data_IF_673802696320
#
_entry.id   IF_673802696320
#
_cell.length_a   1.000
_cell.length_b   1.000
_cell.length_c   1.000
_cell.angle_alpha   90.00
_cell.angle_beta   90.00
_cell.angle_gamma   90.00
#
_symmetry.space_group_name_H-M   'P 1'
#
loop_
_entity.id
_entity.type
_entity.pdbx_description
1 polymer ?
#
# COMPACT_ATOMS: atom_id res chain seq x y z
N UNK A 1 -0.40 34.61 -9.51
CA UNK A 1 -0.93 33.83 -9.06
C UNK A 1 -2.06 32.93 -9.32
N UNK A 2 -2.31 33.24 -10.61
CA UNK A 2 -3.45 32.63 -11.26
C UNK A 2 -3.22 30.91 -11.57
N UNK A 3 -1.41 31.00 -12.20
CA UNK A 3 -0.77 29.47 -12.37
C UNK A 3 -0.99 28.62 -11.32
N UNK A 4 -0.91 28.47 -10.38
CA UNK A 4 -0.73 27.87 -8.82
C UNK A 4 -2.12 27.31 -8.57
N UNK A 5 -3.76 27.71 -9.40
CA UNK A 5 -4.70 27.11 -9.09
C UNK A 5 -4.92 26.07 -10.37
N UNK A 6 -4.04 25.98 -11.23
CA UNK A 6 -4.12 24.33 -12.33
C UNK A 6 -3.06 23.66 -11.30
N UNK A 7 -2.02 23.38 -10.36
CA UNK A 7 -1.18 22.67 -9.93
C UNK A 7 -1.75 21.43 -9.14
N UNK A 8 -3.51 20.93 -10.00
CA UNK A 8 -3.81 19.77 -9.16
C UNK A 8 -3.18 18.64 -9.15
N UNK A 9 -2.09 18.27 -9.82
CA UNK A 9 -1.70 16.94 -9.95
C UNK A 9 -1.06 16.70 -8.40
N UNK A 10 -1.09 15.44 -8.30
CA UNK A 10 -0.45 14.89 -6.59
C UNK A 10 1.16 14.84 -6.67
N UNK A 11 1.84 15.17 -7.93
CA UNK A 11 3.14 15.37 -8.15
C UNK A 11 3.52 16.70 -7.19
N UNK A 12 2.81 17.67 -7.64
CA UNK A 12 3.36 18.46 -6.66
C UNK A 12 3.40 19.17 -4.75
N UNK A 13 2.70 17.72 -4.75
CA UNK A 13 3.04 17.18 -3.50
C UNK A 13 4.74 16.95 -2.85
N UNK A 14 5.22 16.72 -3.84
CA UNK A 14 6.48 16.31 -3.16
C UNK A 14 7.74 17.48 -3.62
N UNK A 15 6.99 18.55 -4.08
CA UNK A 15 7.87 19.86 -4.03
C UNK A 15 7.42 20.87 -2.77
N UNK A 16 8.36 21.76 -3.07
CA UNK A 16 7.89 23.01 -1.96
C UNK A 16 6.69 23.69 -2.39
N UNK A 17 5.73 24.33 -2.06
CA UNK A 17 4.57 25.09 -2.47
C UNK A 17 4.31 26.34 -3.66
N UNK A 18 5.84 26.81 -2.89
CA UNK A 18 6.40 27.87 -3.86
C UNK A 18 8.03 27.89 -4.64
N UNK A 19 7.59 27.86 -6.10
CA UNK A 19 8.51 27.16 -6.92
C UNK A 19 9.38 28.79 -6.84
N UNK A 20 10.54 28.73 -6.56
CA UNK A 20 11.55 29.77 -7.88
C UNK A 20 11.62 30.49 -8.68
N UNK A 21 11.20 31.65 -9.15
CA UNK A 21 11.66 32.18 -10.64
C UNK A 21 12.78 32.33 -11.06
N UNK A 22 13.11 31.68 -11.62
CA UNK A 22 14.79 31.58 -12.30
C UNK A 22 15.18 32.03 -13.50
N UNK A 23 16.07 32.87 -13.84
CA UNK A 23 16.40 33.09 -15.62
C UNK A 23 17.50 32.41 -16.04
N UNK A 24 17.27 31.38 -16.85
CA UNK A 24 18.32 30.38 -17.31
C UNK A 24 18.62 30.96 -19.15
N UNK A 25 19.75 31.38 -19.07
CA UNK A 25 19.95 31.93 -20.78
C UNK A 25 19.00 32.98 -21.12
N UNK A 26 18.50 33.64 -19.95
CA UNK A 26 17.20 34.93 -20.58
C UNK A 26 15.64 34.20 -20.99
N UNK A 27 15.58 33.08 -20.52
CA UNK A 27 14.13 32.41 -20.64
C UNK A 27 14.02 32.25 -19.08
N UNK A 28 12.72 32.51 -18.74
CA UNK A 28 11.92 32.19 -17.53
C UNK A 28 11.26 30.92 -17.30
N UNK A 29 11.67 30.54 -15.81
CA UNK A 29 11.32 29.34 -15.62
C UNK A 29 10.75 28.92 -14.23
N UNK A 30 10.01 28.06 -13.67
CA UNK A 30 9.55 27.75 -12.62
C UNK A 30 11.14 26.33 -12.24
N UNK A 31 11.75 27.01 -10.73
CA UNK A 31 12.10 25.90 -10.44
C UNK A 31 11.60 25.50 -8.93
N UNK A 32 11.35 24.06 -9.20
CA UNK A 32 10.64 23.63 -8.13
C UNK A 32 11.72 22.37 -7.45
N UNK A 33 11.56 22.68 -6.16
CA UNK A 33 12.40 22.57 -5.11
C UNK A 33 11.62 21.16 -4.29
N UNK A 34 12.45 20.09 -4.52
CA UNK A 34 12.12 19.01 -3.76
C UNK A 34 12.17 19.06 -2.13
N UNK A 35 10.92 18.61 -1.51
CA UNK A 35 10.82 18.50 -0.32
C UNK A 35 12.37 17.66 0.48
N UNK A 36 12.39 16.77 0.27
CA UNK A 36 13.80 16.13 0.41
C UNK A 36 14.87 16.84 0.58
N UNK A 37 15.12 17.63 -0.69
CA UNK A 37 16.14 18.25 -1.22
C UNK A 37 16.75 19.77 -0.11
N UNK A 38 15.81 19.75 1.02
CA UNK A 38 16.30 20.75 2.18
C UNK A 38 16.90 20.21 2.93
N UNK A 39 16.60 18.82 3.26
CA UNK A 39 17.46 17.65 4.54
C UNK A 39 18.41 16.97 3.62
N UNK A 40 19.75 17.84 2.87
CA UNK A 40 20.78 17.04 2.67
C UNK A 40 20.67 15.56 1.61
N UNK A 41 19.18 15.14 1.68
CA UNK A 41 19.46 13.66 0.76
C UNK A 41 18.77 13.21 -0.24
N UNK A 42 19.20 14.55 -1.44
CA UNK A 42 18.30 14.80 -2.78
C UNK A 42 19.23 13.45 -3.70
N UNK A 43 18.53 12.76 -3.90
CA UNK A 43 18.72 11.71 -4.80
C UNK A 43 19.17 11.98 -6.62
N UNK A 44 18.15 13.29 -7.09
CA UNK A 44 18.24 13.55 -8.38
C UNK A 44 19.67 14.31 -8.51
N UNK A 45 19.81 14.93 -10.06
CA UNK A 45 20.97 15.57 -10.18
C UNK A 45 21.02 16.62 -10.32
N UNK A 46 19.76 17.61 -10.19
CA UNK A 46 19.44 18.83 -9.70
C UNK A 46 18.86 18.96 -8.04
N UNK A 47 18.82 20.08 -7.44
CA UNK A 47 17.76 20.07 -6.06
C UNK A 47 16.82 20.68 -6.91
N UNK A 48 16.95 21.61 -8.41
CA UNK A 48 15.84 22.09 -8.74
C UNK A 48 15.45 21.74 -9.66
N UNK A 49 13.97 21.26 -10.09
CA UNK A 49 13.61 20.92 -11.50
C UNK A 49 13.27 22.20 -12.10
N UNK A 50 13.19 22.21 -13.08
CA UNK A 50 13.56 23.52 -13.50
C UNK A 50 11.77 23.00 -14.77
N UNK A 51 10.72 23.79 -15.08
CA UNK A 51 9.79 23.92 -15.57
C UNK A 51 9.95 25.56 -16.17
N UNK A 52 10.28 25.19 -18.03
CA UNK A 52 10.38 26.66 -18.65
C UNK A 52 9.09 27.27 -18.99
N UNK A 53 8.58 28.46 -18.64
CA UNK A 53 7.49 28.58 -19.36
C UNK A 53 6.95 29.53 -20.80
N UNK A 54 7.66 29.09 -21.36
CA UNK A 54 7.56 29.67 -23.06
C UNK A 54 7.54 28.84 -24.09
N UNK A 55 7.84 27.16 -23.44
CA UNK A 55 7.75 25.80 -23.90
C UNK A 55 5.95 25.52 -24.22
N UNK A 56 5.95 24.63 -24.97
CA UNK A 56 4.59 24.02 -25.21
C UNK A 56 4.30 22.94 -24.29
N UNK A 57 5.29 22.54 -23.85
CA UNK A 57 5.40 21.94 -22.34
C UNK A 57 5.02 22.60 -20.68
N UNK A 58 4.90 23.48 -20.79
CA UNK A 58 5.05 24.67 -19.47
C UNK A 58 4.17 23.84 -18.78
N UNK A 59 3.00 23.00 -19.22
CA UNK A 59 2.46 22.10 -17.97
C UNK A 59 2.53 20.78 -18.04
N UNK A 60 3.52 20.38 -18.27
CA UNK A 60 4.26 19.03 -18.14
C UNK A 60 4.46 18.78 -16.82
N UNK A 61 4.42 17.18 -16.16
CA UNK A 61 4.95 16.88 -15.03
C UNK A 61 5.57 15.74 -15.16
N UNK A 62 6.42 15.75 -16.76
CA UNK A 62 7.09 14.48 -16.57
C UNK A 62 8.18 14.74 -16.10
N UNK A 63 9.09 15.99 -15.68
CA UNK A 63 10.50 15.88 -15.41
C UNK A 63 10.31 16.06 -13.86
N UNK A 64 9.28 16.59 -13.06
CA UNK A 64 8.95 16.51 -11.97
C UNK A 64 8.49 15.12 -11.23
N UNK A 65 7.51 14.11 -12.12
CA UNK A 65 7.55 12.42 -11.83
C UNK A 65 8.94 11.93 -12.01
N UNK A 66 9.66 12.03 -12.91
CA UNK A 66 11.36 11.50 -12.64
C UNK A 66 12.14 11.91 -11.91
N UNK A 67 11.96 13.21 -11.40
CA UNK A 67 12.37 13.73 -10.16
C UNK A 67 12.23 12.80 -8.74
N UNK A 68 10.67 12.55 -7.99
CA UNK A 68 9.79 12.36 -7.60
C UNK A 68 10.31 10.77 -7.49
N UNK A 69 10.04 9.77 -8.52
CA UNK A 69 10.60 8.38 -8.48
C UNK A 69 12.14 8.21 -7.60
N UNK A 70 12.97 8.82 -7.86
CA UNK A 70 14.61 8.83 -7.97
C UNK A 70 14.46 9.27 -6.71
N UNK A 71 13.89 10.43 -5.85
CA UNK A 71 14.07 10.98 -4.55
C UNK A 71 12.87 10.22 -3.45
N UNK A 72 12.43 9.63 -4.32
CA UNK A 72 11.11 8.79 -2.89
C UNK A 72 10.77 7.18 -3.52
N UNK A 73 11.36 6.93 -4.41
CA UNK A 73 11.19 5.39 -5.14
C UNK A 73 9.97 5.24 -5.75
N UNK A 74 9.78 4.52 -6.58
CA UNK A 74 8.46 4.59 -7.44
C UNK A 74 7.51 3.43 -6.76
N UNK A 75 7.33 3.20 -5.86
CA UNK A 75 6.14 2.29 -4.99
C UNK A 75 5.51 3.51 -4.42
N UNK A 76 6.28 4.34 -3.48
CA UNK A 76 5.63 5.26 -2.75
C UNK A 76 5.06 6.59 -3.79
N UNK A 77 5.82 6.81 -5.14
CA UNK A 77 4.80 7.69 -6.08
C UNK A 77 3.73 7.28 -6.67
N UNK A 78 4.04 5.74 -6.86
CA UNK A 78 2.41 5.04 -7.39
C UNK A 78 1.89 5.08 -6.03
N UNK A 79 1.94 4.77 -5.26
CA UNK A 79 0.96 4.97 -3.92
C UNK A 79 0.52 6.57 -3.81
N UNK A 80 1.04 7.00 -3.53
CA UNK A 80 0.56 8.97 -4.01
C UNK A 80 0.04 9.06 -5.08
N UNK A 81 -0.32 8.47 -6.32
CA UNK A 81 -0.94 8.62 -6.95
C UNK A 81 -2.56 8.68 -7.23
N UNK A 82 -2.53 7.43 -6.21
CA UNK A 82 -3.99 6.72 -5.60
C UNK A 82 -4.31 7.48 -4.08
N UNK A 83 -3.43 8.06 -3.75
CA UNK A 83 -4.38 8.21 -2.88
C UNK A 83 -4.91 10.07 -2.55
N UNK A 84 -5.68 10.71 -1.56
CA UNK A 84 -5.70 11.95 -1.62
C UNK A 84 -4.66 12.89 -1.87
N UNK A 85 -4.89 13.87 -2.53
CA UNK A 85 -3.89 14.64 -2.56
C UNK A 85 -3.72 15.72 -1.48
N UNK A 86 -4.77 16.06 -0.60
CA UNK A 86 -4.63 16.82 0.88
C UNK A 86 -3.54 15.80 1.92
N UNK A 87 -3.46 14.84 1.56
CA UNK A 87 -3.17 13.18 2.42
C UNK A 87 -1.74 13.10 2.24
N UNK A 88 -1.83 13.59 1.15
CA UNK A 88 -0.23 13.06 0.23
C UNK A 88 0.99 14.57 0.89
N UNK A 89 0.28 15.46 0.51
CA UNK A 89 1.06 17.00 0.71
C UNK A 89 1.49 17.27 2.27
N UNK A 90 0.27 16.59 3.19
CA UNK A 90 0.82 17.37 4.20
C UNK A 90 1.13 15.83 5.11
N UNK A 91 1.05 14.51 4.75
CA UNK A 91 2.17 13.29 5.28
C UNK A 91 3.94 13.74 4.86
N UNK A 92 4.16 14.47 3.45
CA UNK A 92 5.51 14.59 3.05
C UNK A 92 5.87 15.60 3.51
N UNK A 93 4.90 16.80 4.32
CA UNK A 93 5.23 17.92 5.06
C UNK A 93 5.77 17.71 6.00
N UNK A 94 4.79 16.61 6.71
CA UNK A 94 5.46 16.00 8.23
C UNK A 94 6.65 15.16 8.52
N UNK A 95 6.53 14.62 7.30
CA UNK A 95 8.01 13.92 7.12
C UNK A 95 9.27 14.11 6.85
N UNK A 96 9.31 14.93 5.56
CA UNK A 96 10.71 15.81 5.42
C UNK A 96 12.09 15.24 5.19
N UNK A 97 11.11 14.51 4.41
CA UNK A 97 11.85 12.96 3.96
C UNK A 97 13.30 12.08 5.03
N UNK A 98 12.57 11.83 6.17
CA UNK A 98 12.80 11.30 7.45
C UNK A 98 11.93 9.61 7.66
N UNK A 99 11.29 9.55 6.81
CA UNK A 99 10.76 8.27 6.98
C UNK A 99 11.27 6.88 5.96
N UNK A 100 11.02 5.92 6.51
CA UNK A 100 11.83 5.02 5.05
C UNK A 100 10.32 4.61 4.26
N UNK A 101 10.69 4.64 2.67
CA UNK A 101 9.84 4.37 1.44
C UNK A 101 8.46 3.52 2.09
N UNK A 102 8.70 1.91 2.86
CA UNK A 102 7.67 1.42 3.15
C UNK A 102 6.68 1.80 4.07
N UNK A 103 7.03 2.56 4.89
CA UNK A 103 6.52 3.42 6.10
C UNK A 103 5.03 4.55 5.45
N UNK A 104 6.06 5.19 3.91
CA UNK A 104 4.97 6.15 2.90
C UNK A 104 4.22 5.49 2.61
N UNK A 105 4.51 4.22 1.93
CA UNK A 105 3.73 3.23 1.19
C UNK A 105 2.49 3.29 1.83
N UNK A 106 2.68 2.30 3.22
CA UNK A 106 2.04 1.82 4.45
C UNK A 106 0.65 3.30 4.15
N UNK A 107 1.07 3.94 4.73
CA UNK A 107 0.31 4.96 4.77
C UNK A 107 0.07 5.47 3.86
N UNK A 108 -0.25 5.83 2.54
CA UNK A 108 -0.66 6.56 1.35
C UNK A 108 -1.81 5.19 0.95
N UNK A 109 -1.19 3.93 0.92
CA UNK A 109 -2.41 2.82 0.64
C UNK A 109 -3.60 2.52 2.28
N UNK A 110 -3.35 2.98 2.41
CA UNK A 110 -3.98 3.21 4.17
C UNK A 110 -5.19 4.44 3.83
N UNK A 111 -4.61 5.30 2.89
CA UNK A 111 -5.23 6.39 2.49
C UNK A 111 -7.03 5.89 2.04
N UNK A 112 -7.96 6.54 2.97
CA UNK A 112 -9.46 6.23 1.99
C UNK A 112 -9.78 4.62 2.64
N UNK A 113 -9.31 4.10 3.15
CA UNK A 113 -9.19 2.58 4.08
C UNK A 113 -9.31 3.47 5.43
N UNK A 114 -10.95 3.09 6.17
CA UNK A 114 -11.20 3.57 7.71
C UNK A 114 -10.55 3.27 8.23
N UNK A 115 -10.68 4.06 9.82
CA UNK A 115 -9.98 3.26 10.71
C UNK A 115 -9.71 1.81 10.98
N UNK A 116 -8.29 1.30 11.25
CA UNK A 116 -8.23 -0.06 11.75
C UNK A 116 -8.81 -0.16 12.57
N UNK A 117 -10.36 -0.78 12.49
CA UNK A 117 -10.89 -1.53 13.51
C UNK A 117 -10.84 -2.86 14.04
N UNK A 118 -9.96 -2.93 15.10
CA UNK A 118 -10.07 -4.23 15.56
C UNK A 118 -11.24 -4.55 16.45
N UNK A 119 -11.66 -6.02 15.94
CA UNK A 119 -12.95 -6.81 16.73
C UNK A 119 -12.51 -6.73 18.36
N UNK A 120 -13.02 -6.42 18.87
CA UNK A 120 -13.31 -7.00 20.65
C UNK A 120 -13.95 -8.02 20.34
N UNK A 121 -14.52 -8.20 19.64
CA UNK A 121 -15.69 -9.12 19.40
C UNK A 121 -14.82 -11.02 19.23
N UNK A 122 -15.47 -11.24 20.66
CA UNK A 122 -14.58 -12.67 20.29
C UNK A 122 -14.87 -13.25 19.37
N UNK A 123 -14.24 -14.66 19.38
CA UNK A 123 -14.73 -15.49 17.85
C UNK A 123 -15.51 -16.60 18.49
N UNK A 124 -16.70 -16.53 17.87
CA UNK A 124 -18.00 -17.47 18.19
C UNK A 124 -16.81 -18.83 18.35
N UNK A 125 -17.71 -19.60 18.77
CA UNK A 125 -17.08 -21.47 18.96
C UNK A 125 -17.52 -21.99 17.55
N UNK A 126 -17.88 -21.35 16.63
CA UNK A 126 -17.63 -21.87 15.13
C UNK A 126 -16.22 -21.33 14.67
N UNK A 127 -15.97 -19.77 14.71
CA UNK A 127 -14.58 -19.39 14.15
C UNK A 127 -13.45 -19.87 15.04
N UNK A 128 -13.73 -20.11 16.27
CA UNK A 128 -12.25 -20.89 16.91
C UNK A 128 -11.50 -22.00 16.36
N UNK A 129 -12.48 -22.78 15.48
CA UNK A 129 -12.05 -23.77 15.04
C UNK A 129 -11.09 -24.31 14.12
N UNK A 130 -10.25 -22.80 14.11
CA UNK A 130 -8.87 -23.00 12.59
C UNK A 130 -7.96 -23.60 13.34
N UNK A 131 -6.92 -24.24 12.54
CA UNK A 131 -6.16 -25.58 13.19
C UNK A 131 -4.92 -25.31 13.98
N UNK A 132 -4.75 -23.97 14.81
CA UNK A 132 -3.90 -23.52 15.82
C UNK A 132 -4.05 -24.10 17.32
N UNK A 133 -4.93 -25.41 17.43
CA UNK A 133 -5.32 -26.09 18.60
C UNK A 133 -4.17 -26.81 19.62
N UNK A 134 -3.28 -26.95 18.92
CA UNK A 134 -1.88 -26.90 19.52
C UNK A 134 -0.65 -26.03 19.81
N UNK A 135 -1.08 -25.02 19.53
CA UNK A 135 0.20 -23.79 19.43
C UNK A 135 0.51 -23.47 21.06
N UNK A 136 1.12 -23.57 21.76
CA UNK A 136 1.37 -22.90 22.94
C UNK A 136 1.46 -21.27 23.02
N UNK A 137 1.85 -20.98 21.82
CA UNK A 137 1.63 -19.18 21.78
C UNK A 137 0.19 -18.74 22.04
N UNK A 138 -0.87 -19.16 20.93
CA UNK A 138 -1.76 -19.48 20.74
C UNK A 138 -2.87 -19.82 21.81
N UNK A 139 -2.77 -20.83 22.38
CA UNK A 139 -3.28 -21.20 23.54
C UNK A 139 -3.32 -20.10 24.76
N UNK A 140 -1.80 -19.68 24.94
CA UNK A 140 -1.12 -18.63 25.87
C UNK A 140 -2.10 -17.44 25.26
N UNK A 141 -1.71 -16.96 24.59
CA UNK A 141 -2.36 -15.45 24.07
C UNK A 141 -4.17 -15.71 24.39
N UNK A 142 -4.81 -16.43 23.73
CA UNK A 142 -6.28 -16.72 23.95
C UNK A 142 -7.00 -17.11 25.32
N UNK A 143 -5.87 -17.16 26.34
CA UNK A 143 -6.32 -17.62 27.20
C UNK A 143 -6.17 -16.81 28.56
N UNK A 144 -4.97 -15.59 27.80
CA UNK A 144 -4.22 -14.16 28.86
C UNK A 144 -5.57 -13.46 28.76
N UNK A 145 -6.07 -13.23 30.61
CA UNK A 145 -7.13 -12.24 30.63
C UNK A 145 -8.34 -13.07 30.57
N UNK A 146 -8.80 -13.97 29.75
CA UNK A 146 -10.12 -14.81 29.48
C UNK A 146 -9.83 -16.42 30.00
N UNK A 147 -9.53 -17.15 31.24
CA UNK A 147 -9.12 -18.20 31.54
C UNK A 147 -10.40 -19.28 31.09
N UNK A 148 -11.56 -19.00 31.10
CA UNK A 148 -12.50 -19.65 30.23
C UNK A 148 -12.99 -20.14 29.14
N UNK A 149 -11.77 -19.14 28.02
CA UNK A 149 -11.97 -19.20 26.59
C UNK A 149 -12.52 -20.80 26.43
N UNK A 150 -13.65 -20.99 25.41
CA UNK A 150 -13.02 -22.67 24.91
C UNK A 150 -12.52 -22.21 23.38
N UNK A 151 -11.61 -23.06 23.84
CA UNK A 151 -10.74 -23.84 22.54
C UNK A 151 -10.98 -25.44 22.07
N UNK A 152 -10.93 -25.91 21.09
CA UNK A 152 -11.84 -27.19 20.33
C UNK A 152 -10.41 -27.65 21.03
N UNK A 153 -11.30 -28.86 20.99
CA UNK A 153 -10.08 -30.40 21.30
C UNK A 153 -9.44 -30.64 19.52
N UNK A 154 -8.00 -31.03 19.80
CA UNK A 154 -7.78 -31.38 18.12
C UNK A 154 -8.50 -32.46 17.74
N UNK A 155 -9.26 -33.32 17.92
CA UNK A 155 -9.94 -34.62 18.16
C UNK A 155 -10.93 -33.91 17.12
N UNK A 156 -11.93 -32.71 18.04
CA UNK A 156 -12.82 -31.85 17.15
C UNK A 156 -12.32 -31.51 15.98
N UNK A 157 -11.17 -30.59 16.16
CA UNK A 157 -11.18 -30.29 14.85
C UNK A 157 -11.04 -31.29 13.65
N UNK A 158 -10.45 -32.34 13.87
CA UNK A 158 -9.54 -33.09 13.17
C UNK A 158 -11.02 -33.79 12.45
N UNK A 159 -12.45 -34.17 13.07
CA UNK A 159 -13.30 -34.24 12.83
C UNK A 159 -14.59 -33.61 11.94
N UNK A 160 -14.25 -31.91 11.63
CA UNK A 160 -14.79 -31.10 11.20
C UNK A 160 -14.25 -31.02 10.49
N UNK A 161 -12.53 -31.06 10.16
CA UNK A 161 -12.09 -31.00 8.72
C UNK A 161 -12.68 -32.34 8.16
N UNK A 162 -12.37 -33.40 8.27
CA UNK A 162 -12.77 -34.44 7.67
C UNK A 162 -14.04 -34.37 7.16
N UNK A 163 -15.11 -33.81 7.96
CA UNK A 163 -16.84 -33.31 7.12
C UNK A 163 -16.18 -31.88 6.00
N UNK A 164 -15.74 -31.22 6.50
CA UNK A 164 -15.60 -30.03 5.27
C UNK A 164 -14.96 -30.55 4.22
N UNK A 165 -13.40 -31.37 3.96
CA UNK A 165 -12.84 -32.52 3.05
C UNK A 165 -13.86 -32.76 2.55
N UNK A 166 -15.16 -34.06 3.08
CA UNK A 166 -16.16 -34.84 2.64
C UNK A 166 -16.88 -33.94 1.75
N UNK A 167 -17.61 -32.62 2.13
CA UNK A 167 -18.24 -32.27 1.48
C UNK A 167 -17.55 -31.22 0.34
N UNK A 168 -16.56 -30.78 0.04
CA UNK A 168 -16.04 -29.84 -0.72
C UNK A 168 -15.50 -30.79 -1.92
N UNK A 169 -15.40 -31.89 -1.47
CA UNK A 169 -15.04 -33.17 -2.18
C UNK A 169 -16.61 -33.45 -3.32
N UNK A 170 -17.51 -33.71 -2.22
CA UNK A 170 -18.57 -33.78 -2.96
C UNK A 170 -19.09 -32.93 -4.45
N UNK A 171 -18.66 -31.73 -3.76
CA UNK A 171 -19.63 -30.58 -4.26
C UNK A 171 -18.13 -30.27 -5.76
N UNK A 172 -16.87 -30.61 -5.58
CA UNK A 172 -15.93 -30.41 -6.62
C UNK A 172 -16.03 -31.73 -7.83
N UNK A 173 -16.98 -32.46 -6.98
CA UNK A 173 -16.75 -34.28 -8.15
C UNK A 173 -18.25 -33.76 -8.83
N UNK A 174 -18.83 -32.69 -8.59
CA UNK A 174 -20.22 -32.46 -8.86
C UNK A 174 -19.63 -31.36 -10.27
N UNK A 175 -18.89 -30.53 -9.85
CA UNK A 175 -18.10 -29.62 -10.81
C UNK A 175 -17.61 -30.22 -11.68
N UNK A 176 -16.57 -31.05 -11.81
CA UNK A 176 -16.21 -31.82 -12.57
C UNK A 176 -16.71 -32.68 -13.62
N UNK A 177 -17.53 -33.28 -12.95
CA UNK A 177 -18.80 -34.29 -13.96
C UNK A 177 -19.63 -33.56 -14.90
N UNK A 178 -20.28 -32.25 -14.57
CA UNK A 178 -20.77 -31.13 -14.99
C UNK A 178 -19.86 -30.42 -16.07
N UNK A 179 -18.40 -30.79 -15.97
CA UNK A 179 -17.64 -29.67 -16.91
C UNK A 179 -17.64 -30.02 -18.38
N UNK A 180 -17.78 -29.68 -19.53
CA UNK A 180 -18.35 -29.94 -20.47
C UNK A 180 -16.91 -29.78 -21.88
N UNK A 181 -15.75 -29.52 -20.89
CA UNK A 181 -14.31 -29.24 -21.78
C UNK A 181 -13.19 -30.52 -21.10
N UNK A 182 -11.96 -30.37 -21.66
CA UNK A 182 -11.31 -31.45 -20.84
C UNK A 182 -10.70 -30.95 -19.87
N UNK A 183 -10.29 -31.79 -19.19
CA UNK A 183 -9.59 -31.73 -17.36
C UNK A 183 -8.28 -31.79 -17.71
N UNK A 184 -7.35 -31.02 -17.46
CA UNK A 184 -5.78 -30.84 -17.50
C UNK A 184 -5.76 -31.70 -15.65
N UNK A 185 -4.96 -32.88 -15.44
CA UNK A 185 -4.48 -33.16 -14.31
C UNK A 185 -2.68 -33.04 -14.62
N UNK A 186 -2.20 -32.22 -13.32
CA UNK A 186 -1.03 -32.98 -12.90
C UNK A 186 -0.24 -33.37 -11.76
N UNK A 187 0.41 -34.32 -11.61
CA UNK A 187 1.01 -35.14 -10.77
C UNK A 187 1.78 -34.54 -10.02
N UNK A 188 2.27 -34.50 -8.96
CA UNK A 188 3.55 -34.11 -8.14
C UNK A 188 3.69 -35.00 -7.43
N UNK A 189 5.33 -35.63 -7.52
CA UNK A 189 5.75 -36.85 -7.06
C UNK A 189 7.09 -36.69 -6.86
N UNK A 190 7.44 -36.72 -5.37
CA UNK A 190 8.74 -36.08 -4.99
C UNK A 190 8.93 -37.31 -3.44
N UNK A 191 10.18 -37.62 -3.96
CA UNK A 191 10.69 -38.57 -2.19
C UNK A 191 11.29 -37.04 -1.40
#
# INVERSE_FOLDING_TARGET
ETLKKDWTSYIYAFFKPDPLIEFVNGRECHAFVCVICVATHCKGWTRHVRRYLDTSDAKSISNLKTHAVKCWSEDVVAAASRAEKGTVRETIRKVGGQLQPEVLTAKFKRDGMGPVTYSHMQHTKKETKAEIVKDRGFLSLMKTGHPGYYVPSPSTVARDVKLVFSRTRQRVAKMLQEYPGSLSFATDAWT
#
